data_IF_715874448890
#
_entry.id   IF_715874448890
#
_cell.length_a   1.000
_cell.length_b   1.000
_cell.length_c   1.000
_cell.angle_alpha   90.00
_cell.angle_beta   90.00
_cell.angle_gamma   90.00
#
_symmetry.space_group_name_H-M   'P 1'
#
loop_
_entity.id
_entity.type
_entity.pdbx_description
1 polymer ?
#
# COMPACT_ATOMS: atom_id res chain seq x y z
N UNK A 1 4.74 33.81 -18.33
CA UNK A 1 3.57 34.53 -16.97
C UNK A 1 4.34 33.69 -16.23
N UNK A 2 5.38 34.66 -15.51
CA UNK A 2 6.14 34.19 -14.33
C UNK A 2 5.35 32.94 -13.44
N UNK A 3 5.82 31.54 -13.09
CA UNK A 3 4.81 30.74 -12.28
C UNK A 3 5.75 31.40 -10.81
N UNK A 4 5.32 31.95 -9.70
CA UNK A 4 5.80 32.11 -8.56
C UNK A 4 6.47 30.83 -7.86
N UNK A 5 7.33 30.84 -7.58
CA UNK A 5 8.31 29.67 -6.37
C UNK A 5 7.31 30.17 -5.11
N UNK A 6 6.57 29.22 -4.34
CA UNK A 6 6.36 29.99 -3.19
C UNK A 6 7.30 29.03 -2.33
N UNK A 7 8.28 30.32 -1.22
CA UNK A 7 9.19 29.05 -0.47
C UNK A 7 8.29 28.68 0.51
N UNK A 8 8.46 27.40 0.97
CA UNK A 8 7.88 27.24 2.06
C UNK A 8 8.78 26.80 3.40
N UNK A 9 9.03 28.25 4.19
CA UNK A 9 9.08 28.21 5.45
C UNK A 9 9.26 26.79 6.21
N UNK A 10 9.72 26.02 6.52
CA UNK A 10 9.38 25.08 7.73
C UNK A 10 9.74 25.49 9.14
N UNK A 11 8.91 26.01 9.71
CA UNK A 11 8.64 26.29 11.05
C UNK A 11 7.66 25.26 11.55
N UNK A 12 8.92 25.05 12.74
CA UNK A 12 8.14 23.60 13.75
C UNK A 12 7.47 22.79 13.38
N UNK A 13 8.04 21.22 13.18
CA UNK A 13 6.66 20.21 12.92
C UNK A 13 5.93 19.82 14.54
N UNK A 14 4.83 20.43 14.29
CA UNK A 14 3.33 20.20 14.99
C UNK A 14 2.81 18.93 13.90
N UNK A 15 2.41 18.06 14.62
CA UNK A 15 1.88 17.24 14.03
C UNK A 15 0.45 17.78 13.07
N UNK A 16 0.56 17.50 12.22
CA UNK A 16 -0.86 17.31 11.16
C UNK A 16 -1.82 17.12 11.71
N UNK A 17 -3.12 18.02 12.12
CA UNK A 17 -4.31 17.23 12.50
C UNK A 17 -5.00 17.63 11.51
N UNK A 18 -6.71 17.10 11.99
CA UNK A 18 -7.84 17.48 11.49
C UNK A 18 -7.83 19.00 11.08
N UNK A 19 -7.94 19.76 12.22
CA UNK A 19 -7.74 20.78 12.05
C UNK A 19 -7.34 21.81 10.65
N UNK A 20 -6.05 20.64 10.13
CA UNK A 20 -5.09 21.67 9.33
C UNK A 20 -5.57 21.24 7.83
N UNK A 21 -6.47 19.84 7.84
CA UNK A 21 -6.92 19.42 6.66
C UNK A 21 -8.17 20.24 6.08
N UNK A 22 -8.86 21.23 6.96
CA UNK A 22 -9.75 22.59 6.69
C UNK A 22 -9.03 23.32 5.50
N UNK A 23 -8.16 23.63 5.43
CA UNK A 23 -7.39 24.45 4.86
C UNK A 23 -7.43 23.72 3.38
N UNK A 24 -7.76 22.79 3.11
CA UNK A 24 -7.48 22.38 1.39
C UNK A 24 -8.60 22.09 0.66
N UNK A 25 -8.78 22.19 -0.65
CA UNK A 25 -9.95 22.21 -1.18
C UNK A 25 -10.54 20.87 -1.10
N UNK A 26 -9.97 19.62 -1.15
CA UNK A 26 -10.01 18.19 -1.16
C UNK A 26 -10.49 17.85 -0.07
N UNK A 27 -10.30 18.79 1.04
CA UNK A 27 -11.32 17.93 2.15
C UNK A 27 -12.58 18.69 2.50
N UNK A 28 -13.63 18.03 1.87
CA UNK A 28 -15.27 18.70 2.20
C UNK A 28 -15.49 18.55 3.96
N UNK A 29 -16.53 19.54 4.15
CA UNK A 29 -16.85 19.56 5.18
C UNK A 29 -17.39 17.94 5.87
N UNK A 30 -17.85 17.34 5.06
CA UNK A 30 -18.63 16.07 5.20
C UNK A 30 -17.58 15.00 5.88
N UNK A 31 -16.21 15.22 4.77
CA UNK A 31 -15.06 14.44 5.12
C UNK A 31 -14.42 14.71 6.62
N UNK A 32 -14.20 15.79 6.72
CA UNK A 32 -13.79 16.67 7.93
C UNK A 32 -14.29 15.88 8.92
N UNK A 33 -15.70 15.92 9.13
CA UNK A 33 -16.20 15.35 10.29
C UNK A 33 -16.40 13.90 10.12
N UNK A 34 -16.54 12.95 9.26
CA UNK A 34 -15.86 11.67 9.38
C UNK A 34 -14.92 11.64 10.05
N UNK A 35 -13.44 12.47 9.62
CA UNK A 35 -12.27 12.59 10.62
C UNK A 35 -12.32 12.42 11.75
N UNK A 36 -13.13 13.59 12.57
CA UNK A 36 -13.27 13.94 13.78
C UNK A 36 -13.94 13.09 14.38
N UNK A 37 -14.67 12.25 14.06
CA UNK A 37 -15.66 11.35 14.50
C UNK A 37 -15.16 9.83 14.51
N UNK A 38 -14.53 9.34 13.60
CA UNK A 38 -13.31 8.33 13.32
C UNK A 38 -12.13 8.24 13.16
N UNK A 39 -11.47 8.90 14.06
CA UNK A 39 -9.88 9.30 14.23
C UNK A 39 -9.82 10.36 15.47
N UNK A 40 -9.28 10.21 16.60
CA UNK A 40 -8.75 10.56 17.38
C UNK A 40 -7.74 11.57 17.46
N UNK A 41 -7.37 12.80 17.37
CA UNK A 41 -6.61 14.20 16.97
C UNK A 41 -5.26 13.36 17.40
N UNK A 42 -4.93 13.07 18.20
CA UNK A 42 -3.60 11.91 19.01
C UNK A 42 -3.23 11.01 17.74
N UNK A 43 -4.05 10.46 16.96
CA UNK A 43 -3.77 8.91 16.84
C UNK A 43 -3.46 9.04 15.10
N UNK A 44 -2.97 10.00 14.20
CA UNK A 44 -2.52 9.78 13.51
C UNK A 44 -1.06 9.15 12.45
N UNK A 45 -0.42 8.62 13.27
CA UNK A 45 0.83 8.07 12.57
C UNK A 45 1.04 7.01 11.58
N UNK A 46 0.14 5.92 11.94
CA UNK A 46 0.27 4.78 11.54
C UNK A 46 -0.42 4.24 9.82
N UNK A 47 -1.46 5.19 9.81
CA UNK A 47 -2.22 4.65 8.75
C UNK A 47 -1.33 4.46 7.21
N UNK A 48 -1.30 3.38 7.01
CA UNK A 48 -0.90 3.53 5.41
C UNK A 48 -1.21 4.67 4.65
N UNK A 49 -0.01 5.12 3.78
CA UNK A 49 -0.77 5.99 2.82
C UNK A 49 -0.42 6.01 1.50
N UNK A 50 -1.28 6.09 0.60
CA UNK A 50 -1.31 5.57 -0.90
C UNK A 50 -0.54 7.02 -1.49
N UNK A 51 0.24 6.13 -1.97
CA UNK A 51 0.98 7.56 -2.70
C UNK A 51 1.19 7.36 -4.49
N UNK A 52 0.84 8.38 -5.02
CA UNK A 52 0.52 8.59 -6.73
C UNK A 52 1.73 9.51 -7.32
N UNK A 53 2.82 8.90 -8.15
CA UNK A 53 4.11 9.66 -8.57
C UNK A 53 3.26 9.67 -9.71
N UNK A 54 3.62 10.90 -10.25
CA UNK A 54 3.60 10.91 -12.00
C UNK A 54 4.84 11.57 -11.82
N UNK A 55 5.68 11.04 -13.10
CA UNK A 55 7.40 11.56 -13.24
C UNK A 55 7.48 11.43 -14.52
N UNK A 56 7.78 12.47 -15.42
CA UNK A 56 8.17 12.88 -16.83
C UNK A 56 9.67 12.74 -17.35
N UNK A 57 9.77 12.26 -18.51
CA UNK A 57 11.42 12.70 -18.84
C UNK A 57 11.69 13.68 -19.18
N UNK A 58 12.56 14.46 -19.37
CA UNK A 58 12.92 15.96 -18.64
C UNK A 58 13.03 16.29 -20.55
N UNK A 59 12.83 17.64 -20.56
CA UNK A 59 13.52 17.87 -21.53
C UNK A 59 14.78 18.29 -22.31
N UNK A 60 15.48 17.59 -23.00
CA UNK A 60 16.51 17.42 -23.14
C UNK A 60 17.33 18.98 -23.53
N UNK A 61 16.29 19.98 -24.07
CA UNK A 61 16.68 20.98 -24.58
C UNK A 61 16.30 22.03 -23.34
N UNK A 62 16.46 21.79 -21.89
CA UNK A 62 16.18 22.56 -20.97
C UNK A 62 17.60 22.44 -20.22
N UNK A 63 17.81 24.66 -20.01
CA UNK A 63 19.09 24.74 -19.42
C UNK A 63 18.88 24.06 -17.81
N UNK A 64 20.77 23.27 -17.52
CA UNK A 64 20.73 22.90 -16.51
C UNK A 64 20.80 24.20 -15.15
N UNK A 65 19.94 23.35 -13.96
CA UNK A 65 20.03 24.27 -12.80
C UNK A 65 20.79 23.42 -11.76
N UNK A 66 21.72 24.45 -10.91
CA UNK A 66 22.53 24.14 -9.73
C UNK A 66 21.63 23.54 -8.81
N UNK A 67 22.20 22.66 -7.64
CA UNK A 67 21.52 22.21 -6.78
C UNK A 67 22.44 22.45 -5.68
N UNK A 68 21.58 23.17 -5.05
CA UNK A 68 21.96 23.91 -3.31
C UNK A 68 21.60 22.31 -2.46
N UNK A 69 22.78 21.85 -1.67
CA UNK A 69 22.49 21.29 -0.42
C UNK A 69 21.80 21.24 0.29
N UNK A 70 21.44 20.26 1.55
CA UNK A 70 20.30 20.78 2.74
C UNK A 70 21.66 19.68 3.76
N UNK A 71 21.01 20.68 4.71
CA UNK A 71 21.95 20.44 6.46
C UNK A 71 21.96 19.15 7.39
N UNK A 72 22.50 18.64 7.91
CA UNK A 72 22.48 17.01 8.92
C UNK A 72 21.20 17.58 9.86
N UNK A 73 20.45 16.76 10.56
CA UNK A 73 20.02 16.27 11.63
C UNK A 73 20.36 15.69 12.83
N UNK A 74 20.57 15.49 13.79
CA UNK A 74 21.09 15.35 14.59
C UNK A 74 19.88 14.54 16.08
N UNK A 75 20.41 13.63 16.25
CA UNK A 75 19.33 12.45 16.65
C UNK A 75 19.47 13.02 18.64
N UNK A 76 18.18 12.83 19.70
CA UNK A 76 18.72 12.90 21.10
C UNK A 76 17.74 11.32 21.64
N UNK A 77 18.58 11.11 22.46
CA UNK A 77 17.83 9.42 23.19
C UNK A 77 16.88 9.75 24.52
N UNK A 78 15.71 9.00 24.70
CA UNK A 78 14.51 8.76 25.20
C UNK A 78 15.07 7.35 26.08
N UNK A 79 14.48 8.08 27.46
CA UNK A 79 14.66 7.26 28.66
C UNK A 79 13.66 6.44 29.27
N UNK A 80 14.46 5.09 29.95
CA UNK A 80 12.69 3.99 30.42
C UNK A 80 11.88 4.12 31.39
N UNK A 81 10.72 4.07 31.37
CA UNK A 81 9.71 3.03 32.60
C UNK A 81 9.06 1.71 31.88
N UNK A 82 9.75 1.02 31.26
CA UNK A 82 8.92 0.17 30.08
C UNK A 82 8.52 -0.84 31.06
N UNK A 83 9.71 -1.86 31.84
CA UNK A 83 9.75 -3.25 32.43
C UNK A 83 8.25 -3.48 33.33
N UNK A 84 8.13 -1.83 34.23
CA UNK A 84 7.21 -1.91 35.37
C UNK A 84 6.04 -1.97 34.20
N UNK A 85 5.65 -1.59 33.49
CA UNK A 85 4.62 -1.34 32.76
C UNK A 85 3.81 -2.72 32.09
N UNK A 86 5.06 -3.45 31.25
CA UNK A 86 5.10 -4.78 31.50
C UNK A 86 5.11 -6.12 31.80
N UNK A 87 5.49 -5.84 33.22
CA UNK A 87 4.33 -7.00 34.36
C UNK A 87 3.27 -6.88 35.15
N UNK A 88 3.03 -5.56 35.04
CA UNK A 88 1.57 -5.22 35.46
C UNK A 88 0.48 -5.73 34.69
N UNK A 89 1.20 -5.54 32.64
CA UNK A 89 0.05 -6.35 31.54
C UNK A 89 -0.06 -7.83 31.76
N UNK A 90 1.41 -7.77 32.21
CA UNK A 90 1.55 -9.84 31.76
C UNK A 90 0.38 -10.17 32.97
N UNK A 91 0.43 -9.72 34.48
CA UNK A 91 -0.52 -10.18 35.29
C UNK A 91 -1.88 -9.92 35.00
N UNK A 92 -2.10 -8.54 33.90
CA UNK A 92 -3.15 -8.42 33.65
C UNK A 92 -4.06 -9.66 33.06
N UNK A 93 -3.22 -10.00 31.62
CA UNK A 93 -3.56 -10.81 30.71
C UNK A 93 -3.56 -12.37 31.41
N UNK A 94 -2.70 -12.58 32.44
CA UNK A 94 -2.88 -13.93 33.57
C UNK A 94 -4.10 -14.37 34.49
N UNK A 95 -4.81 -13.46 34.15
CA UNK A 95 -6.45 -13.76 34.84
C UNK A 95 -7.37 -13.77 33.60
N UNK A 96 -8.27 -15.13 33.99
CA UNK A 96 -9.29 -15.75 33.20
C UNK A 96 -10.32 -14.25 32.97
N UNK A 97 -10.52 -13.80 31.48
CA UNK A 97 -11.66 -13.46 30.89
C UNK A 97 -11.26 -12.34 31.49
N UNK A 98 -10.73 -11.35 30.92
CA UNK A 98 -10.51 -9.80 31.30
C UNK A 98 -10.81 -9.31 29.83
N UNK A 99 -11.70 -7.90 30.35
CA UNK A 99 -11.83 -7.19 29.26
C UNK A 99 -10.58 -5.54 28.88
N UNK A 100 -10.47 -5.96 28.10
CA UNK A 100 -9.51 -4.77 27.43
C UNK A 100 -10.27 -3.08 26.97
N UNK A 101 -9.55 -2.51 27.62
CA UNK A 101 -10.03 -1.11 27.06
C UNK A 101 -9.64 0.05 28.35
N UNK A 102 -9.56 1.22 27.94
CA UNK A 102 -9.83 2.08 28.70
C UNK A 102 -10.90 2.79 29.44
N UNK A 103 -12.13 1.80 29.39
CA UNK A 103 -13.23 1.80 30.12
C UNK A 103 -14.15 2.94 29.39
N UNK A 104 -13.74 3.63 28.40
CA UNK A 104 -15.08 4.86 27.55
C UNK A 104 -15.47 4.13 26.51
N UNK A 105 -15.15 2.75 25.65
CA UNK A 105 -16.01 2.39 24.72
C UNK A 105 -16.43 0.18 24.87
N UNK A 106 -17.05 0.02 23.87
CA UNK A 106 -17.51 -1.49 24.18
C UNK A 106 -16.15 -2.51 24.64
N UNK A 107 -16.37 -2.71 25.65
CA UNK A 107 -15.03 -3.64 26.09
C UNK A 107 -14.99 -4.89 25.48
N UNK A 108 -14.08 -5.37 24.96
CA UNK A 108 -13.23 -6.17 24.20
C UNK A 108 -12.58 -6.76 24.73
N UNK A 109 -13.48 -8.49 24.88
CA UNK A 109 -13.25 -9.83 25.65
C UNK A 109 -12.15 -10.91 24.80
N UNK A 110 -10.79 -11.25 25.54
CA UNK A 110 -10.11 -12.42 24.68
C UNK A 110 -9.83 -13.38 25.23
N UNK A 111 -9.66 -13.87 25.04
CA UNK A 111 -9.34 -15.44 25.61
C UNK A 111 -7.92 -16.36 24.94
N UNK A 112 -6.75 -16.64 25.59
CA UNK A 112 -5.89 -17.53 25.11
C UNK A 112 -6.12 -18.48 25.94
N UNK A 113 -6.05 -20.25 24.96
CA UNK A 113 -6.71 -21.54 25.01
C UNK A 113 -5.68 -21.88 25.80
N UNK A 114 -4.10 -21.70 25.80
CA UNK A 114 -2.79 -21.86 26.40
C UNK A 114 -1.60 -20.96 27.18
N UNK A 115 -0.94 -21.29 27.82
CA UNK A 115 -0.06 -20.30 28.51
C UNK A 115 1.08 -20.41 27.27
N UNK A 116 1.40 -21.65 26.34
CA UNK A 116 2.07 -21.24 24.85
C UNK A 116 1.91 -20.65 24.14
N UNK A 117 0.65 -20.29 23.51
CA UNK A 117 0.13 -18.99 22.88
C UNK A 117 0.55 -17.89 23.58
N UNK A 118 0.14 -17.34 24.90
CA UNK A 118 0.99 -16.36 25.20
C UNK A 118 2.34 -15.89 25.62
N UNK A 119 3.13 -17.28 25.52
CA UNK A 119 4.45 -17.23 25.53
C UNK A 119 5.10 -16.70 24.04
N UNK A 120 4.47 -17.15 23.38
CA UNK A 120 4.37 -17.35 21.54
C UNK A 120 4.52 -16.12 20.92
N UNK A 121 3.23 -15.26 21.76
CA UNK A 121 2.73 -13.69 21.13
C UNK A 121 3.77 -13.03 22.10
N UNK A 122 4.27 -13.17 23.58
CA UNK A 122 5.05 -12.42 24.19
C UNK A 122 6.70 -12.42 23.14
N UNK A 123 7.08 -13.02 22.66
CA UNK A 123 8.52 -13.61 22.05
C UNK A 123 8.34 -13.11 20.99
N UNK A 124 7.10 -13.36 19.98
CA UNK A 124 7.32 -12.65 18.78
C UNK A 124 6.05 -11.89 18.59
N UNK A 125 5.44 -10.97 18.95
CA UNK A 125 4.02 -10.76 18.68
C UNK A 125 3.32 -10.37 17.45
N UNK A 126 4.50 -9.80 16.21
CA UNK A 126 3.74 -9.50 15.15
C UNK A 126 3.56 -10.52 13.76
N UNK A 127 4.28 -11.99 14.92
CA UNK A 127 4.20 -12.92 13.89
C UNK A 127 3.07 -13.73 14.93
N UNK A 128 3.26 -14.10 15.83
CA UNK A 128 2.16 -14.88 16.96
C UNK A 128 1.00 -14.70 17.22
N UNK A 129 0.88 -13.31 16.95
CA UNK A 129 -0.49 -12.93 17.71
C UNK A 129 -1.82 -13.13 15.95
N UNK A 130 -1.42 -12.77 14.62
CA UNK A 130 -1.99 -13.79 14.13
C UNK A 130 -2.17 -15.20 13.54
N UNK A 131 -0.60 -15.86 13.85
CA UNK A 131 -1.36 -17.45 13.96
C UNK A 131 -1.82 -17.91 14.90
N UNK A 132 -1.93 -17.36 16.32
CA UNK A 132 -3.06 -17.69 17.37
C UNK A 132 -3.82 -17.72 16.84
N UNK A 133 -4.66 -16.86 16.28
CA UNK A 133 -6.25 -16.03 15.80
C UNK A 133 -6.31 -17.05 14.86
N UNK A 134 -5.12 -17.14 13.78
CA UNK A 134 -5.23 -18.15 12.67
C UNK A 134 -5.70 -19.83 13.58
N UNK A 135 -5.08 -19.68 14.10
CA UNK A 135 -4.59 -21.53 14.80
C UNK A 135 -6.13 -21.79 16.13
N UNK A 136 -7.12 -20.47 16.08
CA UNK A 136 -7.93 -20.24 17.02
C UNK A 136 -7.49 -20.65 18.65
N UNK A 137 -6.67 -20.57 18.60
CA UNK A 137 -5.92 -19.89 19.99
C UNK A 137 -5.67 -18.72 20.78
N UNK A 138 -5.85 -17.40 19.97
CA UNK A 138 -6.25 -16.35 20.44
C UNK A 138 -7.92 -16.68 20.00
N UNK A 139 -8.83 -16.20 20.78
CA UNK A 139 -10.12 -15.89 20.24
C UNK A 139 -10.73 -14.89 21.15
N UNK A 140 -11.30 -14.01 20.13
CA UNK A 140 -12.29 -12.93 20.73
C UNK A 140 -13.30 -13.33 20.69
N UNK A 141 -13.98 -13.07 22.52
CA UNK A 141 -15.44 -13.82 22.65
C UNK A 141 -16.01 -12.37 22.74
N UNK A 142 -15.74 -10.90 23.06
CA UNK A 142 -16.93 -9.93 22.68
C UNK A 142 -16.27 -8.87 21.82
N UNK A 143 -16.68 -8.46 20.88
CA UNK A 143 -16.41 -8.04 19.86
C UNK A 143 -15.79 -8.26 18.70
N UNK A 144 -14.82 -7.69 17.94
CA UNK A 144 -14.05 -8.39 16.45
C UNK A 144 -13.13 -8.14 16.70
N UNK A 145 -11.95 -8.96 15.76
CA UNK A 145 -10.59 -9.33 15.72
C UNK A 145 -10.37 -7.71 15.54
N UNK A 146 -10.99 -6.78 14.64
CA UNK A 146 -10.91 -5.43 14.35
C UNK A 146 -10.41 -4.52 15.30
N UNK A 147 -11.44 -5.07 16.52
CA UNK A 147 -11.91 -3.94 17.68
C UNK A 147 -10.48 -4.60 18.97
N UNK A 148 -10.36 -5.59 18.93
CA UNK A 148 -8.93 -6.04 19.88
C UNK A 148 -7.64 -5.38 18.92
N UNK A 149 -7.29 -5.56 17.73
CA UNK A 149 -6.67 -4.65 17.32
C UNK A 149 -6.35 -3.21 16.88
N UNK A 150 -7.35 -2.71 16.98
CA UNK A 150 -7.32 -1.22 17.56
C UNK A 150 -7.05 -1.29 18.64
N UNK A 151 -7.35 -1.50 20.03
CA UNK A 151 -6.29 -1.83 21.62
C UNK A 151 -5.20 -1.72 21.38
N UNK A 152 -4.91 -2.87 20.50
CA UNK A 152 -3.47 -3.01 20.80
C UNK A 152 -2.25 -2.56 20.23
N UNK A 153 -2.88 -1.88 18.77
CA UNK A 153 -2.39 -0.94 17.99
C UNK A 153 -1.91 0.54 18.41
N UNK A 154 -2.80 0.89 19.26
CA UNK A 154 -2.86 1.90 20.09
C UNK A 154 -1.91 2.20 21.20
N UNK A 155 -1.59 1.04 21.53
CA UNK A 155 -0.56 0.77 22.69
C UNK A 155 1.21 0.45 21.98
N UNK A 156 1.59 1.66 21.21
CA UNK A 156 3.02 1.36 20.72
C UNK A 156 4.11 1.21 21.95
N UNK A 157 3.76 1.90 22.93
CA UNK A 157 5.03 2.15 23.72
C UNK A 157 5.21 0.91 24.70
N UNK A 158 4.24 -0.54 24.42
CA UNK A 158 4.12 -1.74 24.67
C UNK A 158 5.39 -2.95 24.10
N UNK A 159 5.69 -2.51 23.25
CA UNK A 159 6.41 -3.38 23.14
C UNK A 159 8.53 -3.28 23.36
N UNK A 160 8.25 -4.71 24.11
CA UNK A 160 9.39 -5.10 24.60
C UNK A 160 10.99 -4.60 24.51
N UNK A 161 12.13 -4.46 24.94
CA UNK A 161 13.39 -3.95 24.36
C UNK A 161 13.72 -5.18 23.77
N UNK A 162 13.75 -6.65 23.62
CA UNK A 162 14.24 -7.32 23.04
C UNK A 162 13.18 -7.26 21.24
N UNK A 163 11.98 -7.11 21.50
CA UNK A 163 11.41 -6.47 20.33
C UNK A 163 11.76 -5.81 19.40
N UNK A 164 12.37 -4.48 19.62
CA UNK A 164 12.90 -3.20 19.13
C UNK A 164 14.35 -3.96 19.19
N UNK A 165 14.96 -4.57 19.49
CA UNK A 165 16.52 -5.57 19.13
C UNK A 165 16.32 -6.31 17.75
N UNK A 166 14.71 -6.91 18.04
CA UNK A 166 14.81 -8.15 17.00
C UNK A 166 14.10 -6.52 15.43
N UNK A 167 13.71 -5.50 15.56
CA UNK A 167 13.10 -5.15 14.87
C UNK A 167 14.42 -4.08 14.30
N UNK A 168 15.46 -3.50 14.93
CA UNK A 168 16.79 -2.98 14.49
C UNK A 168 17.43 -4.36 13.69
N UNK A 169 17.57 -5.52 13.89
CA UNK A 169 17.92 -6.72 13.45
C UNK A 169 17.09 -6.84 11.98
N UNK A 170 15.88 -6.69 11.78
CA UNK A 170 15.21 -6.72 10.47
C UNK A 170 15.83 -5.50 9.33
N UNK A 171 15.74 -4.65 10.03
CA UNK A 171 16.02 -3.04 9.44
C UNK A 171 17.04 -2.77 8.56
N UNK A 172 17.98 -3.93 9.73
CA UNK A 172 19.73 -3.69 9.31
C UNK A 172 19.66 -4.48 7.97
N UNK A 173 19.01 -5.60 8.22
CA UNK A 173 19.01 -6.93 6.85
C UNK A 173 17.94 -7.13 6.22
N UNK A 174 17.24 -5.75 6.09
CA UNK A 174 16.22 -5.36 5.00
C UNK A 174 16.36 -5.43 3.85
N UNK A 175 17.25 -4.59 3.27
CA UNK A 175 18.13 -4.69 1.74
C UNK A 175 18.44 -6.04 1.10
N UNK A 176 19.05 -7.14 2.31
CA UNK A 176 19.39 -8.23 2.06
C UNK A 176 17.74 -9.34 1.75
N UNK A 177 17.18 -8.81 2.67
CA UNK A 177 15.25 -9.80 2.64
C UNK A 177 14.61 -9.19 1.75
N UNK A 178 15.00 -8.05 0.87
CA UNK A 178 14.37 -7.37 0.35
C UNK A 178 14.60 -7.76 -1.39
N UNK A 179 15.73 -8.43 -1.41
CA UNK A 179 17.02 -8.64 -2.79
C UNK A 179 15.93 -9.44 -3.86
N UNK A 180 14.94 -9.09 -4.37
CA UNK A 180 14.20 -9.61 -5.28
C UNK A 180 14.56 -9.67 -6.62
N UNK A 181 15.55 -10.73 -6.82
CA UNK A 181 15.84 -11.72 -8.26
C UNK A 181 14.51 -11.75 -9.10
N UNK A 182 14.84 -11.88 -10.00
CA UNK A 182 14.15 -12.54 -11.64
C UNK A 182 13.09 -13.91 -11.04
N UNK A 183 13.72 -15.14 -10.12
CA UNK A 183 13.02 -16.59 -10.18
C UNK A 183 12.41 -15.97 -8.92
N UNK A 184 12.98 -15.50 -7.51
CA UNK A 184 12.55 -15.09 -6.61
C UNK A 184 10.68 -14.26 -6.56
N UNK A 185 10.98 -13.07 -7.72
CA UNK A 185 9.73 -12.38 -8.03
C UNK A 185 8.64 -13.06 -8.80
N UNK A 186 8.93 -14.24 -9.45
CA UNK A 186 7.88 -15.30 -9.83
C UNK A 186 7.39 -16.05 -8.96
N UNK A 187 7.86 -16.63 -8.01
CA UNK A 187 7.87 -17.20 -7.17
C UNK A 187 6.90 -16.73 -5.67
N UNK A 188 7.16 -15.58 -5.47
CA UNK A 188 6.24 -14.80 -4.96
C UNK A 188 5.15 -13.86 -5.45
N UNK A 189 5.01 -13.66 -6.37
CA UNK A 189 3.70 -13.49 -7.10
C UNK A 189 2.77 -14.69 -7.24
N UNK A 190 3.54 -16.00 -7.67
CA UNK A 190 2.46 -16.99 -8.12
C UNK A 190 1.66 -16.93 -6.63
N UNK A 191 2.68 -17.51 -5.80
CA UNK A 191 2.52 -18.25 -4.34
C UNK A 191 1.21 -16.98 -3.88
N UNK A 192 0.81 -15.73 -4.26
CA UNK A 192 0.12 -14.68 -3.63
C UNK A 192 -1.31 -14.88 -4.42
N UNK A 193 -0.98 -15.21 -5.72
CA UNK A 193 -2.18 -14.93 -7.17
C UNK A 193 -2.48 -16.13 -7.35
N UNK A 194 -1.91 -17.23 -6.82
CA UNK A 194 -2.32 -18.34 -6.82
C UNK A 194 -3.48 -18.93 -6.08
N UNK A 195 -4.01 -17.86 -5.29
CA UNK A 195 -5.25 -18.24 -4.47
C UNK A 195 -6.13 -18.21 -5.34
N UNK A 196 -6.99 -19.17 -5.24
CA UNK A 196 -7.92 -19.52 -6.07
C UNK A 196 -8.97 -18.01 -6.31
N UNK A 197 -9.32 -17.63 -7.76
CA UNK A 197 -9.88 -16.02 -8.30
C UNK A 197 -11.52 -16.21 -7.29
N UNK A 198 -11.69 -17.15 -7.31
CA UNK A 198 -13.18 -17.28 -6.47
C UNK A 198 -13.10 -16.55 -5.42
N UNK A 199 -11.83 -16.42 -4.71
CA UNK A 199 -11.94 -15.58 -3.41
C UNK A 199 -11.72 -14.39 -3.14
N UNK A 200 -11.41 -13.88 -4.38
CA UNK A 200 -11.04 -12.63 -4.63
C UNK A 200 -12.48 -12.14 -5.35
N UNK A 201 -13.08 -12.47 -5.73
CA UNK A 201 -14.75 -12.18 -6.48
C UNK A 201 -15.99 -12.11 -5.17
N UNK A 202 -15.20 -12.29 -4.03
CA UNK A 202 -16.24 -12.54 -3.21
C UNK A 202 -16.10 -11.03 -2.41
N UNK A 203 -15.08 -10.41 -2.45
CA UNK A 203 -14.94 -8.93 -1.69
C UNK A 203 -13.93 -8.13 -2.85
N UNK A 204 -13.84 -8.31 -3.97
CA UNK A 204 -13.21 -7.17 -5.30
C UNK A 204 -14.40 -6.59 -5.70
N UNK A 205 -14.07 -5.53 -6.18
CA UNK A 205 -15.53 -4.86 -7.31
C UNK A 205 -15.42 -5.76 -8.16
N UNK A 206 -16.48 -5.96 -9.15
CA UNK A 206 -16.58 -6.22 -10.48
C UNK A 206 -15.70 -6.18 -11.70
N UNK A 207 -14.46 -5.72 -11.65
CA UNK A 207 -13.49 -5.23 -12.30
C UNK A 207 -12.32 -6.03 -11.68
N UNK A 208 -12.60 -6.21 -10.45
CA UNK A 208 -11.65 -7.07 -9.55
C UNK A 208 -9.95 -6.22 -9.61
N UNK A 209 -9.83 -4.84 -8.92
CA UNK A 209 -9.34 -3.97 -8.51
C UNK A 209 -8.34 -4.21 -6.97
N UNK A 210 -7.36 -5.41 -7.56
CA UNK A 210 -6.66 -5.64 -5.60
C UNK A 210 -5.77 -4.60 -5.24
N UNK A 211 -6.30 -2.97 -5.86
CA UNK A 211 -5.69 -1.76 -5.14
C UNK A 211 -6.17 -0.46 -4.53
N UNK A 212 -5.55 0.49 -4.00
CA UNK A 212 -6.33 1.39 -3.42
C UNK A 212 -7.47 2.20 -4.73
N UNK A 213 -8.66 2.37 -3.88
CA UNK A 213 -9.47 2.76 -4.65
C UNK A 213 -9.86 4.22 -4.45
N UNK A 214 -10.75 4.66 -5.51
CA UNK A 214 -10.57 6.74 -5.37
C UNK A 214 -12.02 7.07 -5.24
N UNK A 215 -12.41 7.35 -3.99
CA UNK A 215 -13.70 7.59 -2.95
C UNK A 215 -13.96 9.31 -3.32
N UNK A 216 -14.22 9.71 -4.26
CA UNK A 216 -14.98 11.16 -4.87
C UNK A 216 -15.48 12.03 -3.45
N UNK A 217 -16.32 10.63 -3.10
CA UNK A 217 -17.17 11.08 -1.14
C UNK A 217 -17.11 9.65 -0.90
N UNK A 218 -16.99 10.12 0.73
CA UNK A 218 -16.82 9.06 1.65
C UNK A 218 -18.35 7.81 1.01
N UNK A 219 -19.35 8.28 0.95
CA UNK A 219 -20.39 7.42 0.31
C UNK A 219 -20.22 6.81 -0.80
N UNK A 220 -19.57 6.92 -1.28
CA UNK A 220 -19.37 6.66 -2.77
C UNK A 220 -19.20 4.62 -2.51
N UNK A 221 -19.90 4.28 -3.88
CA UNK A 221 -19.48 2.37 -3.65
C UNK A 221 -18.22 2.18 -4.00
N UNK A 222 -17.47 0.80 -3.36
CA UNK A 222 -16.08 0.86 -3.32
C UNK A 222 -15.81 0.31 -5.01
N UNK A 223 -17.49 -0.46 -5.60
CA UNK A 223 -17.58 0.01 -7.37
C UNK A 223 -16.94 1.07 -8.49
N UNK A 224 -17.95 2.18 -7.62
CA UNK A 224 -17.81 3.78 -8.50
C UNK A 224 -16.43 4.25 -7.95
N UNK A 225 -15.62 3.90 -6.87
CA UNK A 225 -14.51 4.63 -6.28
C UNK A 225 -13.06 3.52 -7.04
N UNK A 226 -13.66 2.26 -7.65
CA UNK A 226 -12.49 2.00 -8.33
C UNK A 226 -12.40 2.11 -9.70
N UNK A 227 -13.64 2.62 -10.24
CA UNK A 227 -13.82 3.56 -11.63
C UNK A 227 -13.45 4.57 -11.66
N UNK A 228 -13.60 5.41 -10.26
CA UNK A 228 -13.07 7.06 -10.42
C UNK A 228 -11.82 6.92 -10.41
N UNK A 229 -10.93 5.45 -9.37
CA UNK A 229 -9.31 5.20 -10.07
C UNK A 229 -9.20 5.59 -10.91
N UNK A 230 -9.57 5.04 -11.47
CA UNK A 230 -9.52 4.16 -13.66
C UNK A 230 -9.28 5.97 -14.38
N UNK A 231 -10.67 6.19 -13.82
CA UNK A 231 -10.28 7.87 -14.42
C UNK A 231 -9.27 8.61 -13.90
N UNK A 232 -9.34 9.09 -13.15
CA UNK A 232 -8.21 9.53 -12.32
C UNK A 232 -6.59 9.18 -12.76
N UNK A 233 -6.11 8.20 -12.96
CA UNK A 233 -5.02 7.39 -13.89
C UNK A 233 -5.10 7.73 -15.02
N UNK A 234 -5.85 7.40 -15.95
CA UNK A 234 -6.11 8.15 -17.11
C UNK A 234 -5.49 9.72 -17.23
N UNK A 235 -6.07 10.23 -16.55
CA UNK A 235 -5.86 11.73 -16.63
C UNK A 235 -4.66 12.53 -16.54
N UNK A 236 -3.80 11.89 -15.16
CA UNK A 236 -2.51 11.88 -14.74
C UNK A 236 -1.76 11.88 -16.17
N UNK A 237 -1.93 10.42 -16.75
CA UNK A 237 -1.19 9.80 -17.84
C UNK A 237 -1.20 10.66 -19.15
N UNK A 238 -2.05 11.58 -18.90
CA UNK A 238 -2.66 12.29 -19.83
C UNK A 238 -2.76 11.80 -21.68
N UNK A 239 -3.43 10.50 -21.29
CA UNK A 239 -3.21 9.76 -22.60
C UNK A 239 -3.93 10.29 -23.87
N UNK A 240 -3.26 10.22 -25.19
CA UNK A 240 -4.24 10.57 -26.21
C UNK A 240 -4.76 9.44 -27.20
N UNK A 241 -5.38 9.35 -28.32
CA UNK A 241 -5.44 8.00 -28.94
C UNK A 241 -4.63 8.07 -29.66
N UNK A 242 -4.38 6.45 -29.80
CA UNK A 242 -3.42 5.96 -30.55
C UNK A 242 -2.06 6.17 -29.59
N UNK A 243 -1.66 5.87 -28.44
CA UNK A 243 -0.50 6.13 -27.39
C UNK A 243 -0.63 4.89 -27.21
N UNK A 244 1.19 4.59 -27.06
CA UNK A 244 1.05 3.14 -26.65
C UNK A 244 1.86 3.14 -25.23
N UNK A 245 0.36 2.29 -24.45
CA UNK A 245 0.31 2.28 -22.81
C UNK A 245 1.12 0.97 -22.18
N UNK A 246 1.98 1.29 -21.28
CA UNK A 246 2.47 -0.17 -20.58
C UNK A 246 2.10 0.15 -19.14
N UNK A 247 1.08 -0.98 -19.26
CA UNK A 247 0.66 -1.31 -17.72
C UNK A 247 1.65 -2.89 -17.00
N UNK A 248 2.28 -1.90 -15.79
CA UNK A 248 2.97 -2.84 -15.41
C UNK A 248 2.26 -3.42 -14.51
N UNK A 249 2.14 -4.66 -13.99
CA UNK A 249 1.75 -5.36 -13.15
C UNK A 249 -0.36 -5.28 -13.32
N UNK A 250 -0.45 -5.58 -14.31
CA UNK A 250 -1.99 -5.52 -15.45
C UNK A 250 -2.79 -6.17 -14.59
N UNK A 251 -2.61 -7.18 -13.44
CA UNK A 251 -3.60 -8.18 -12.53
C UNK A 251 -4.68 -8.90 -13.66
N UNK A 252 -5.69 -8.95 -13.75
CA UNK A 252 -6.75 -9.48 -14.39
C UNK A 252 -6.78 -8.59 -15.81
N UNK A 253 -6.37 -7.61 -15.93
CA UNK A 253 -6.33 -6.60 -17.17
C UNK A 253 -7.46 -5.15 -16.49
N UNK A 254 -8.37 -5.44 -15.44
CA UNK A 254 -8.89 -4.24 -15.72
C UNK A 254 -8.77 -2.81 -15.85
N UNK A 255 -7.57 -2.38 -15.60
CA UNK A 255 -7.22 -0.80 -15.74
C UNK A 255 -6.87 -0.96 -17.71
N UNK A 256 -5.98 -2.04 -18.23
CA UNK A 256 -5.68 -1.27 -19.67
C UNK A 256 -6.62 -1.82 -20.44
N UNK A 257 -7.71 -2.53 -19.79
CA UNK A 257 -8.55 -2.68 -20.76
C UNK A 257 -9.77 -1.16 -20.56
N UNK A 258 -9.52 -0.95 -19.25
CA UNK A 258 -10.66 0.54 -19.50
C UNK A 258 -9.52 1.66 -20.08
N UNK A 259 -8.43 1.75 -20.21
CA UNK A 259 -7.53 2.58 -20.68
C UNK A 259 -7.99 2.82 -22.59
N UNK A 260 -7.43 1.60 -23.03
CA UNK A 260 -7.88 1.03 -24.52
C UNK A 260 -9.26 1.56 -24.58
N UNK A 261 -10.41 0.94 -23.69
CA UNK A 261 -11.74 1.18 -24.18
C UNK A 261 -12.07 2.58 -24.41
N UNK A 262 -11.58 3.21 -23.29
CA UNK A 262 -11.48 5.07 -22.84
C UNK A 262 -11.23 6.06 -23.44
N UNK A 263 -9.68 5.69 -23.68
CA UNK A 263 -8.85 6.68 -24.21
C UNK A 263 -8.51 6.23 -25.72
N UNK A 264 -8.93 5.08 -26.41
CA UNK A 264 -8.37 4.79 -27.71
C UNK A 264 -6.99 4.40 -28.07
N UNK A 265 -6.36 4.33 -26.48
CA UNK A 265 -4.84 3.81 -26.34
C UNK A 265 -4.29 2.32 -26.84
N UNK A 266 -2.96 2.11 -27.27
CA UNK A 266 -3.01 0.35 -27.75
C UNK A 266 -2.01 0.35 -26.45
N UNK A 267 -2.65 -0.55 -25.59
CA UNK A 267 -1.91 -0.89 -24.31
C UNK A 267 -1.31 -2.22 -24.41
N UNK A 268 -0.31 -2.06 -23.86
CA UNK A 268 0.17 -3.96 -23.39
C UNK A 268 0.43 -3.99 -21.75
N UNK A 269 -0.40 -4.91 -21.27
CA UNK A 269 -0.02 -5.07 -20.01
C UNK A 269 0.53 -6.44 -20.16
N UNK A 270 1.43 -6.41 -18.84
CA UNK A 270 2.42 -7.30 -18.36
C UNK A 270 1.67 -7.96 -16.95
N UNK A 271 2.22 -8.93 -16.38
CA UNK A 271 1.82 -9.84 -15.20
C UNK A 271 2.52 -11.51 -15.56
N UNK A 272 2.96 -11.36 -14.12
CA UNK A 272 4.10 -12.67 -13.71
C UNK A 272 2.93 -13.74 -13.45
N UNK A 273 1.45 -13.80 -13.44
CA UNK A 273 0.23 -14.91 -12.53
C UNK A 273 0.04 -15.40 -14.19
N UNK A 274 0.66 -16.51 -14.57
CA UNK A 274 -0.37 -17.39 -15.69
C UNK A 274 -2.17 -16.69 -15.43
N UNK A 275 -2.92 -17.19 -14.35
CA UNK A 275 -3.82 -17.21 -14.18
C UNK A 275 -4.57 -15.91 -14.36
N UNK A 276 -4.11 -14.79 -14.10
CA UNK A 276 -4.18 -13.30 -14.06
C UNK A 276 -4.39 -12.89 -15.68
N UNK A 277 -3.20 -13.88 -16.67
CA UNK A 277 -3.27 -13.58 -17.95
C UNK A 277 -4.19 -14.29 -18.78
N UNK A 278 -4.26 -15.57 -18.61
CA UNK A 278 -5.59 -15.85 -19.08
C UNK A 278 -7.22 -15.06 -19.06
N UNK A 279 -7.13 -14.83 -17.82
CA UNK A 279 -8.24 -14.07 -17.70
C UNK A 279 -8.72 -12.43 -18.26
N UNK A 280 -7.69 -11.48 -18.17
CA UNK A 280 -7.35 -10.41 -19.17
C UNK A 280 -7.23 -10.81 -20.53
N UNK A 281 -6.75 -12.13 -21.26
CA UNK A 281 -7.09 -12.18 -22.31
C UNK A 281 -8.53 -12.81 -22.67
N UNK A 282 -9.41 -13.15 -22.31
CA UNK A 282 -10.45 -13.36 -21.78
C UNK A 282 -11.27 -12.66 -21.77
N UNK A 283 -11.18 -11.30 -21.02
CA UNK A 283 -12.23 -10.29 -21.06
C UNK A 283 -11.77 -9.40 -22.25
N UNK A 284 -10.42 -9.70 -22.96
CA UNK A 284 -10.10 -8.38 -23.77
C UNK A 284 -10.51 -9.55 -25.04
N UNK A 285 -10.90 -10.73 -25.03
CA UNK A 285 -11.38 -10.74 -26.13
C UNK A 285 -13.35 -11.01 -26.43
N UNK A 286 -13.82 -10.72 -24.82
CA UNK A 286 -15.21 -10.40 -24.24
C UNK A 286 -15.42 -9.00 -25.08
N UNK A 287 -14.24 -8.22 -24.51
CA UNK A 287 -14.83 -6.66 -24.84
C UNK A 287 -14.29 -6.14 -26.46
N UNK A 288 -14.18 -6.81 -27.17
CA UNK A 288 -13.76 -6.88 -28.58
C UNK A 288 -12.42 -5.95 -28.49
N UNK A 289 -11.48 -5.84 -27.75
CA UNK A 289 -10.27 -5.28 -27.38
C UNK A 289 -9.11 -5.85 -27.81
N UNK A 290 -9.10 -6.65 -28.33
CA UNK A 290 -7.37 -8.02 -28.52
C UNK A 290 -6.87 -7.29 -29.61
N UNK A 291 -7.08 -5.81 -30.43
CA UNK A 291 -6.58 -5.05 -31.09
C UNK A 291 -5.96 -4.14 -30.40
N UNK A 292 -6.23 -3.76 -29.53
CA UNK A 292 -5.85 -2.54 -28.63
C UNK A 292 -5.64 -2.87 -27.78
N UNK A 293 -5.77 -3.80 -26.89
CA UNK A 293 -4.96 -4.24 -25.56
C UNK A 293 -4.42 -5.85 -25.40
N UNK A 294 -3.49 -5.66 -25.01
CA UNK A 294 -2.54 -7.24 -25.11
C UNK A 294 -2.32 -7.10 -23.82
N UNK A 295 -1.90 -8.54 -23.63
CA UNK A 295 -1.88 -8.83 -22.22
C UNK A 295 -0.81 -10.31 -22.05
N UNK A 296 0.56 -10.17 -21.58
CA UNK A 296 1.77 -10.66 -21.84
C UNK A 296 2.25 -11.51 -20.44
N UNK A 297 2.45 -12.47 -20.28
CA UNK A 297 3.18 -13.26 -19.20
C UNK A 297 5.14 -12.98 -19.26
N UNK A 298 5.20 -11.30 -18.80
CA UNK A 298 6.26 -11.22 -18.99
C UNK A 298 6.92 -10.03 -17.61
N UNK A 299 8.20 -9.90 -17.16
CA UNK A 299 8.55 -9.31 -16.39
C UNK A 299 9.37 -7.83 -17.12
N UNK A 300 9.40 -6.93 -16.26
CA UNK A 300 9.55 -5.30 -16.72
C UNK A 300 10.69 -5.22 -17.28
N UNK A 301 11.52 -5.70 -16.92
CA UNK A 301 12.86 -6.19 -16.88
C UNK A 301 13.16 -6.65 -18.48
N UNK A 302 12.29 -7.47 -19.36
CA UNK A 302 12.28 -8.11 -20.69
C UNK A 302 11.49 -7.19 -21.57
N UNK A 303 10.54 -6.64 -21.20
CA UNK A 303 9.84 -5.86 -22.41
C UNK A 303 10.50 -5.20 -23.11
N UNK A 304 10.33 -5.09 -24.13
CA UNK A 304 10.80 -4.05 -25.45
C UNK A 304 9.55 -2.86 -25.87
N UNK A 305 10.07 -1.48 -25.88
CA UNK A 305 9.79 -0.34 -25.89
C UNK A 305 9.70 -0.01 -27.08
N UNK A 306 9.83 1.34 -27.55
CA UNK A 306 9.42 2.67 -26.62
C UNK A 306 7.71 2.79 -26.21
N UNK A 307 7.20 3.31 -24.93
CA UNK A 307 5.61 3.28 -24.80
C UNK A 307 6.34 4.99 -23.90
N UNK A 308 4.76 5.57 -24.99
CA UNK A 308 4.43 6.94 -25.00
C UNK A 308 3.87 7.19 -23.44
N UNK A 309 3.13 6.01 -22.76
CA UNK A 309 2.63 5.96 -21.25
C UNK A 309 3.12 4.89 -20.78
N UNK A 310 3.59 5.23 -18.94
CA UNK A 310 3.89 4.07 -18.36
C UNK A 310 2.76 3.72 -16.94
N UNK A 311 1.67 2.96 -17.00
CA UNK A 311 1.18 3.05 -15.50
C UNK A 311 1.87 2.07 -14.74
N UNK A 312 1.83 1.79 -13.14
CA UNK A 312 2.11 0.99 -12.52
C UNK A 312 1.51 1.20 -11.45
N UNK A 313 0.58 -0.37 -10.98
CA UNK A 313 -0.46 0.39 -9.84
C UNK A 313 0.01 -1.06 -8.93
N UNK A 314 -0.13 -0.57 -7.62
CA UNK A 314 0.11 -1.82 -6.12
C UNK A 314 1.22 -2.90 -7.17
N UNK A 315 2.28 -3.04 -7.61
CA UNK A 315 3.38 -3.60 -8.30
C UNK A 315 4.59 -3.04 -7.40
N UNK A 316 4.68 -2.06 -7.37
CA UNK A 316 5.94 -1.41 -6.74
C UNK A 316 6.30 -1.58 -5.26
N UNK A 317 5.83 -2.24 -4.33
CA UNK A 317 6.08 -2.93 -3.10
C UNK A 317 6.41 -4.72 -3.00
N UNK A 318 6.07 -4.79 -4.00
CA UNK A 318 6.95 -5.81 -4.82
C UNK A 318 8.78 -6.35 -5.66
N UNK A 319 8.82 -4.80 -5.95
CA UNK A 319 10.27 -4.58 -6.48
C UNK A 319 11.75 -4.41 -5.57
N UNK A 320 11.22 -4.16 -4.37
CA UNK A 320 12.40 -4.37 -2.94
C UNK A 320 13.43 -2.79 -3.31
N UNK A 321 13.44 -2.48 -2.21
CA UNK A 321 14.22 -1.33 -2.23
C UNK A 321 15.53 -1.56 -2.31
N UNK A 322 16.23 -2.27 -2.71
CA UNK A 322 17.81 -2.18 -3.73
C UNK A 322 17.66 -2.35 -4.92
N UNK A 323 16.51 -2.28 -5.22
CA UNK A 323 16.71 -2.26 -6.86
C UNK A 323 15.26 -1.07 -7.12
N UNK A 324 14.97 0.25 -6.80
CA UNK A 324 14.15 1.30 -7.04
C UNK A 324 14.64 2.06 -8.03
N UNK A 325 16.37 2.32 -7.69
CA UNK A 325 17.00 3.26 -9.11
C UNK A 325 16.92 2.13 -10.34
N UNK A 326 17.12 1.07 -10.29
CA UNK A 326 17.18 0.41 -11.38
C UNK A 326 15.80 -0.06 -12.25
N UNK A 327 14.88 -0.15 -11.04
CA UNK A 327 13.40 -0.17 -11.57
C UNK A 327 12.95 1.04 -12.35
N UNK A 328 13.40 2.27 -11.83
CA UNK A 328 12.75 3.53 -12.68
C UNK A 328 13.89 4.09 -14.10
N UNK A 329 15.20 3.81 -14.27
CA UNK A 329 16.26 3.70 -15.02
C UNK A 329 15.20 2.57 -16.14
N UNK A 330 15.19 1.58 -15.56
CA UNK A 330 14.49 0.69 -16.63
C UNK A 330 13.36 1.67 -17.27
N UNK A 331 12.43 2.31 -16.53
CA UNK A 331 11.11 2.84 -16.95
C UNK A 331 11.81 3.93 -17.91
N UNK A 332 12.74 4.98 -17.32
CA UNK A 332 13.07 5.83 -18.72
C UNK A 332 13.59 5.14 -20.01
N UNK A 333 14.25 4.19 -19.99
CA UNK A 333 14.75 3.18 -20.91
C UNK A 333 13.06 2.94 -22.16
N UNK A 334 12.42 2.38 -21.54
CA UNK A 334 10.75 1.68 -21.94
C UNK A 334 9.99 2.97 -22.26
N UNK A 335 10.13 4.42 -21.83
CA UNK A 335 9.59 5.60 -22.23
C UNK A 335 10.02 6.65 -22.99
N UNK A 336 8.89 6.93 -23.61
CA UNK A 336 9.32 7.63 -25.19
C UNK A 336 10.06 9.39 -24.46
N UNK A 337 10.77 10.08 -25.27
CA UNK A 337 11.18 11.54 -25.17
C UNK A 337 10.47 12.16 -23.91
N UNK A 338 9.30 12.41 -24.44
CA UNK A 338 8.08 13.08 -23.98
C UNK A 338 6.92 12.00 -22.93
N UNK A 339 7.35 11.23 -22.41
CA UNK A 339 6.77 9.97 -21.91
C UNK A 339 6.56 10.25 -20.53
N UNK A 340 5.06 10.08 -20.11
CA UNK A 340 4.64 10.69 -18.87
C UNK A 340 4.66 9.07 -18.06
N UNK A 341 5.39 8.65 -17.09
CA UNK A 341 4.93 7.65 -16.23
C UNK A 341 3.83 7.83 -14.71
N UNK A 342 2.85 7.01 -14.38
CA UNK A 342 2.53 6.78 -13.24
C UNK A 342 2.40 6.00 -12.30
N UNK A 343 3.18 6.23 -10.98
CA UNK A 343 3.15 5.11 -9.79
C UNK A 343 2.03 5.06 -9.33
N UNK A 344 1.47 4.19 -8.52
CA UNK A 344 0.49 4.33 -7.49
C UNK A 344 0.79 3.16 -6.84
N UNK A 345 1.40 3.05 -5.77
CA UNK A 345 1.68 2.65 -4.56
C UNK A 345 1.35 2.80 -2.69
N UNK A 346 1.22 1.73 -2.39
CA UNK A 346 0.94 1.42 -1.24
C UNK A 346 2.43 2.01 -0.68
N UNK A 347 2.40 3.51 0.06
CA UNK A 347 3.47 3.99 0.74
C UNK A 347 3.19 4.64 2.53
N UNK A 348 3.98 4.70 3.23
CA UNK A 348 4.00 5.11 4.52
C UNK A 348 4.92 6.29 4.48
N UNK A 349 3.58 7.07 5.53
CA UNK A 349 3.87 8.56 6.22
C UNK A 349 4.96 8.78 7.14
N UNK A 350 5.87 7.42 7.47
CA UNK A 350 6.95 7.78 8.62
C UNK A 350 8.03 7.05 7.57
N UNK A 351 9.08 7.30 7.90
CA UNK A 351 10.42 6.57 7.26
C UNK A 351 10.59 5.26 6.90
N UNK A 352 11.53 4.69 6.69
CA UNK A 352 11.91 3.67 6.20
C UNK A 352 11.67 2.69 7.78
N UNK A 353 10.94 1.57 6.84
CA UNK A 353 10.81 0.47 8.13
C UNK A 353 10.87 -0.89 7.51
N UNK A 354 10.46 -1.96 8.51
CA UNK A 354 10.23 -3.27 8.21
C UNK A 354 8.97 -3.72 7.90
N UNK A 355 8.66 -5.02 7.25
CA UNK A 355 7.06 -5.53 6.61
C UNK A 355 7.15 -6.41 8.09
N UNK A 356 5.90 -6.18 8.45
CA UNK A 356 5.61 -7.60 9.53
C UNK A 356 6.09 -9.31 9.30
N UNK A 357 6.46 -9.59 10.16
CA UNK A 357 6.45 -11.01 9.66
C UNK A 357 5.59 -12.11 9.41
N UNK A 358 4.10 -11.61 10.07
CA UNK A 358 3.29 -12.28 9.53
C UNK A 358 2.66 -11.66 8.37
N UNK A 359 2.69 -10.57 7.71
CA UNK A 359 2.55 -9.77 6.73
C UNK A 359 3.47 -10.85 5.37
N UNK A 360 4.60 -10.53 5.40
CA UNK A 360 5.78 -11.48 4.88
C UNK A 360 5.62 -12.94 4.40
N UNK A 361 4.60 -13.68 5.63
CA UNK A 361 4.55 -14.92 5.72
C UNK A 361 2.91 -15.51 5.01
N UNK A 362 2.40 -14.58 5.25
CA UNK A 362 0.87 -15.06 4.70
C UNK A 362 0.49 -14.04 3.97
N UNK A 363 0.40 -12.86 3.67
CA UNK A 363 -0.21 -11.84 2.88
C UNK A 363 1.02 -11.79 1.51
N UNK A 364 1.87 -11.08 1.79
CA UNK A 364 2.98 -10.54 0.69
C UNK A 364 4.72 -11.00 1.08
N UNK A 365 4.14 -12.26 0.46
CA UNK A 365 6.11 -12.51 0.00
C UNK A 365 6.96 -11.73 -0.33
N UNK A 366 7.86 -11.09 0.56
CA UNK A 366 8.97 -10.16 0.40
C UNK A 366 8.55 -8.65 -0.28
N UNK A 367 7.11 -8.83 0.08
CA UNK A 367 6.32 -7.16 -0.27
C UNK A 367 7.24 -6.55 0.88
N UNK A 368 6.95 -4.62 0.37
CA UNK A 368 7.68 -4.01 1.31
C UNK A 368 6.77 -2.41 1.22
N UNK A 369 6.49 -2.05 1.88
CA UNK A 369 5.69 -0.32 1.75
C UNK A 369 6.75 0.62 2.23
N UNK A 370 7.19 1.52 0.67
CA UNK A 370 8.11 2.11 0.41
C UNK A 370 8.17 3.63 1.40
N UNK A 371 8.76 3.92 1.45
CA UNK A 371 8.53 5.40 2.44
C UNK A 371 9.21 6.38 1.17
N UNK A 372 8.47 7.96 1.40
CA UNK A 372 8.53 8.79 0.06
C UNK A 372 10.19 8.72 -0.07
N UNK A 373 10.50 9.02 1.25
CA UNK A 373 12.49 9.10 1.04
C UNK A 373 13.50 8.08 1.04
N UNK A 374 13.17 6.98 0.43
CA UNK A 374 13.11 5.89 -0.39
C UNK A 374 12.94 5.79 -1.98
N UNK A 375 12.04 5.86 -2.32
CA UNK A 375 11.38 6.24 -3.70
C UNK A 375 11.92 7.58 -4.25
N UNK A 376 11.37 8.99 -3.76
CA UNK A 376 12.21 10.30 -4.54
C UNK A 376 13.21 10.25 -5.31
N UNK A 377 14.62 9.88 -4.11
CA UNK A 377 15.85 9.99 -4.97
C UNK A 377 16.17 8.93 -5.71
N UNK A 378 15.48 7.91 -5.65
CA UNK A 378 15.76 6.57 -6.96
C UNK A 378 14.84 7.14 -8.11
N UNK A 379 13.26 8.22 -8.39
CA UNK A 379 13.36 8.77 -9.06
C UNK A 379 14.44 10.34 -10.19
N UNK A 380 14.76 10.82 -8.94
CA UNK A 380 15.68 11.59 -9.47
C UNK A 380 17.23 11.25 -9.92
N UNK A 381 17.83 10.34 -8.87
CA UNK A 381 19.20 9.30 -9.84
C UNK A 381 18.58 8.70 -11.32
N UNK A 382 17.15 8.21 -11.46
CA UNK A 382 17.02 7.89 -12.84
C UNK A 382 17.29 8.72 -14.05
N UNK A 383 16.74 10.06 -13.60
CA UNK A 383 16.73 11.60 -14.53
C UNK A 383 15.12 11.82 -14.94
N UNK A 384 14.33 11.00 -14.04
CA UNK A 384 12.61 11.40 -14.26
C UNK A 384 12.63 12.44 -13.24
N UNK A 385 11.37 13.75 -13.80
CA UNK A 385 10.93 14.81 -13.36
C UNK A 385 9.27 14.13 -12.74
N UNK A 386 9.71 14.74 -11.21
CA UNK A 386 8.71 14.02 -10.63
C UNK A 386 7.87 15.68 -10.86
N UNK A 387 6.65 15.87 -11.26
CA UNK A 387 5.67 16.72 -11.29
C UNK A 387 4.33 16.70 -10.79
N UNK A 388 4.14 15.76 -9.94
CA UNK A 388 3.11 15.69 -8.81
C UNK A 388 3.23 14.23 -8.02
N UNK A 389 2.90 14.56 -6.37
CA UNK A 389 3.01 13.55 -5.61
C UNK A 389 1.39 13.76 -5.07
N UNK A 390 0.66 12.81 -4.89
CA UNK A 390 -0.62 12.67 -4.68
C UNK A 390 -0.87 11.37 -3.41
N UNK A 391 -1.10 12.20 -2.23
CA UNK A 391 -1.58 11.65 -0.89
C UNK A 391 -2.79 11.02 -1.22
N UNK A 392 -3.15 9.69 -0.89
CA UNK A 392 -4.53 8.81 -1.28
C UNK A 392 -4.98 8.61 0.21
N UNK A 393 -4.39 8.86 1.34
CA UNK A 393 -4.50 8.87 2.88
C UNK A 393 -5.41 7.74 3.49
N UNK A 394 -6.68 8.36 3.24
CA UNK A 394 -7.96 7.54 3.94
C UNK A 394 -8.74 6.81 2.60
N UNK A 395 -9.08 7.18 1.47
CA UNK A 395 -9.41 5.99 0.55
C UNK A 395 -8.50 4.60 0.86
N UNK A 396 -7.31 4.59 1.10
CA UNK A 396 -7.19 2.79 1.36
C UNK A 396 -8.07 2.35 2.64
N UNK A 397 -8.13 3.20 3.73
CA UNK A 397 -8.94 2.91 4.93
C UNK A 397 -10.39 2.47 4.31
N UNK A 398 -10.61 3.36 3.54
CA UNK A 398 -12.69 3.35 3.38
C UNK A 398 -12.24 2.03 2.08
N UNK A 399 -11.15 1.92 1.14
CA UNK A 399 -11.19 0.61 0.21
C UNK A 399 -10.82 -0.85 1.17
N UNK A 400 -9.96 -0.43 2.22
CA UNK A 400 -9.97 -2.12 3.13
C UNK A 400 -11.34 -2.70 3.92
N UNK A 401 -11.99 -1.22 4.38
CA UNK A 401 -13.41 -1.08 5.15
C UNK A 401 -14.24 -2.06 4.00
N UNK A 402 -14.57 -1.45 2.92
CA UNK A 402 -15.50 -2.09 1.91
C UNK A 402 -14.72 -3.60 1.29
N UNK A 403 -13.93 -3.80 0.82
CA UNK A 403 -13.48 -5.52 0.98
C UNK A 403 -13.47 -6.09 2.42
N UNK A 404 -13.41 -5.92 3.68
CA UNK A 404 -13.64 -6.09 4.59
C UNK A 404 -15.19 -6.60 4.86
N UNK A 405 -16.25 -5.87 4.93
CA UNK A 405 -17.65 -6.09 4.94
C UNK A 405 -18.44 -6.63 3.63
N UNK A 406 -17.79 -6.49 2.46
CA UNK A 406 -17.82 -7.60 1.61
C UNK A 406 -17.45 -9.04 1.57
N UNK A 407 -16.40 -8.93 2.19
CA UNK A 407 -15.93 -10.33 2.96
C UNK A 407 -16.63 -11.24 3.70
N UNK A 408 -16.82 -10.50 4.74
CA UNK A 408 -18.01 -10.57 5.82
C UNK A 408 -19.25 -11.00 5.74
N UNK A 409 -19.44 -10.27 4.29
CA UNK A 409 -21.33 -10.67 4.53
C UNK A 409 -21.13 -12.48 3.45
N UNK A 410 -20.18 -12.19 2.97
CA UNK A 410 -20.09 -13.42 2.41
C UNK A 410 -19.09 -14.81 2.72
N UNK A 411 -18.68 -14.65 4.01
CA UNK A 411 -17.92 -15.58 4.85
C UNK A 411 -18.15 -17.46 5.01
N UNK A 412 -19.52 -17.33 4.70
CA UNK A 412 -19.77 -18.74 4.65
C UNK A 412 -19.28 -19.45 2.90
N UNK A 413 -19.52 -18.49 2.20
CA UNK A 413 -19.14 -18.87 0.64
C UNK A 413 -17.59 -19.17 0.59
N UNK A 414 -16.84 -18.37 1.10
CA UNK A 414 -15.11 -18.21 1.22
C UNK A 414 -15.19 -19.60 2.15
N UNK A 415 -15.75 -20.34 3.22
CA UNK A 415 -15.45 -21.25 4.16
C UNK A 415 -15.59 -22.70 3.07
N UNK A 416 -16.89 -22.33 1.83
CA UNK A 416 -17.11 -23.96 1.32
C UNK A 416 -16.65 -23.63 0.03
N UNK A 417 -15.34 -22.79 0.40
CA UNK A 417 -14.25 -22.91 -0.98
C UNK A 417 -13.11 -23.75 -0.46
N UNK A 418 -12.80 -23.75 0.79
CA UNK A 418 -11.79 -24.69 1.17
C UNK A 418 -12.04 -25.31 2.23
#
# INVERSE_FOLDING_TARGET
>A
GRVGVVDVEVRERRPFGVADCARFPLFTPALLEVMRTTIPPDRHPAIATVVTVTARQPDKDAPEREVVASPEVRNTPVSPPVLKAMENTIREFSAEDRACGDGSGRPVAVRFLSKQTQHRILLNPELALGEAYMDGTFVVENGSIADALEILLDQPEMLPRWARLQWWLRYFSRHIRQFNVRGRARTNVAHHYDLDGRLYSLFLDADRQYSCAYFETPAATLDDAQLAKKRHLAAKLLIEPGDRVLDIGSGWGGLGLYLAEMTGADVTGITLSSEQLQLANARAAEKNLTGSARFLLSDYRDIAGPFDRIVSVGMFEHVGVSFYERYFRRCVELLDENGVMVLHAIGRSTGPDVTSPWTTKYIFPGGYIPALSEVIPAIEKAGLLISDIEILRLHYAYTLKAWRDRFLARREEAVRLY
#
